data_IF_249150643263
#
_entry.id   IF_249150643263
#
_cell.length_a   1.000
_cell.length_b   1.000
_cell.length_c   1.000
_cell.angle_alpha   90.00
_cell.angle_beta   90.00
_cell.angle_gamma   90.00
#
_symmetry.space_group_name_H-M   'P 1'
#
loop_
_entity.id
_entity.type
_entity.pdbx_description
1 polymer ?
#
# COMPACT_ATOMS: atom_id res chain seq x y z
N UNK A 1 8.56 6.88 -2.62
CA UNK A 1 7.26 5.93 -2.22
C UNK A 1 6.70 5.77 -1.31
N UNK A 2 7.60 4.91 -0.54
CA UNK A 2 7.31 4.48 1.00
C UNK A 2 7.10 5.58 2.15
N UNK A 3 7.50 6.89 2.06
CA UNK A 3 6.92 7.39 3.02
C UNK A 3 5.74 8.39 2.50
N UNK A 4 5.39 8.32 1.34
CA UNK A 4 3.68 8.56 1.02
C UNK A 4 3.29 7.98 1.35
N UNK A 5 3.11 6.50 1.35
CA UNK A 5 2.25 5.73 1.56
C UNK A 5 2.25 5.28 3.07
N UNK A 6 3.10 5.42 3.83
CA UNK A 6 3.38 5.48 5.36
C UNK A 6 2.36 7.12 5.37
N UNK A 7 2.79 8.11 5.18
CA UNK A 7 1.69 9.02 5.33
C UNK A 7 0.17 8.87 5.53
N UNK A 8 -0.11 8.40 4.12
CA UNK A 8 -1.40 8.16 4.03
C UNK A 8 -2.07 7.03 5.10
N UNK A 9 -1.49 5.87 5.40
CA UNK A 9 -1.48 5.24 6.30
C UNK A 9 -1.49 5.60 7.95
N UNK A 10 -1.11 6.33 8.35
CA UNK A 10 -0.68 7.42 9.33
C UNK A 10 -2.16 7.98 9.72
N UNK A 11 -2.78 8.97 7.93
CA UNK A 11 -4.21 10.05 8.31
C UNK A 11 -5.15 8.73 8.47
N UNK A 12 -4.79 7.46 7.85
CA UNK A 12 -5.99 6.67 8.17
C UNK A 12 -6.28 5.71 9.34
N UNK A 13 -5.24 5.65 9.82
CA UNK A 13 -5.02 5.55 11.29
C UNK A 13 -5.64 6.41 12.65
N UNK A 14 -5.16 7.59 12.32
CA UNK A 14 -5.78 8.69 13.10
C UNK A 14 -7.09 9.08 13.35
N UNK A 15 -7.72 8.85 11.62
CA UNK A 15 -8.79 9.21 11.55
C UNK A 15 -9.93 7.55 11.89
N UNK A 16 -9.22 6.22 11.78
CA UNK A 16 -9.60 5.03 12.41
C UNK A 16 -10.91 4.77 11.54
N UNK A 17 -10.10 4.89 10.09
CA UNK A 17 -10.52 4.59 8.76
C UNK A 17 -9.80 3.05 8.62
N UNK A 18 -9.16 2.41 9.62
CA UNK A 18 -8.56 0.95 9.43
C UNK A 18 -10.42 -0.20 9.52
N UNK A 19 -9.61 -1.36 9.07
CA UNK A 19 -10.61 -2.49 8.98
C UNK A 19 -9.99 -3.08 10.08
N UNK A 20 -10.58 -2.77 11.19
CA UNK A 20 -10.40 -3.63 12.22
C UNK A 20 -10.66 -4.97 12.48
N UNK A 21 -11.80 -5.49 11.57
CA UNK A 21 -11.91 -7.03 12.12
C UNK A 21 -11.18 -7.99 10.66
N UNK A 22 -10.59 -7.11 9.78
CA UNK A 22 -9.99 -7.84 8.75
C UNK A 22 -8.62 -8.08 9.66
N UNK A 23 -8.06 -6.69 10.17
CA UNK A 23 -6.47 -6.96 10.43
C UNK A 23 -6.78 -7.75 11.71
N UNK A 24 -7.52 -7.84 12.53
CA UNK A 24 -7.62 -8.79 13.84
C UNK A 24 -7.26 -10.70 13.18
N UNK A 25 -8.78 -10.63 12.23
CA UNK A 25 -8.81 -12.19 11.63
C UNK A 25 -7.76 -12.31 10.73
N UNK A 26 -6.94 -11.51 10.01
CA UNK A 26 -6.48 -11.93 8.29
C UNK A 26 -5.13 -11.01 8.31
N UNK A 27 -4.66 -10.19 9.73
CA UNK A 27 -3.30 -9.98 10.00
C UNK A 27 -2.19 -10.16 10.58
N UNK A 28 -0.65 -10.07 10.95
CA UNK A 28 0.11 -10.50 11.84
C UNK A 28 0.75 -8.63 11.66
N UNK A 29 1.63 -8.91 13.13
CA UNK A 29 2.56 -7.28 13.13
C UNK A 29 1.96 -6.42 13.37
N UNK A 30 0.85 -6.16 13.59
CA UNK A 30 -0.21 -5.22 13.38
C UNK A 30 0.48 -3.95 14.51
N UNK A 31 1.08 -4.21 15.70
CA UNK A 31 1.18 -3.46 16.37
C UNK A 31 2.74 -2.84 15.97
N UNK A 32 4.02 -3.95 15.84
CA UNK A 32 5.41 -3.06 15.06
C UNK A 32 5.15 -2.50 13.91
N UNK A 33 3.97 -2.75 12.82
CA UNK A 33 3.72 -1.91 11.36
C UNK A 33 3.03 -0.33 12.08
N UNK A 34 2.02 -0.17 12.89
CA UNK A 34 1.61 0.96 13.42
C UNK A 34 2.30 1.63 13.81
N UNK A 35 3.06 1.12 14.49
CA UNK A 35 4.63 1.91 15.51
C UNK A 35 5.79 2.28 14.73
N UNK A 36 5.82 1.75 13.77
CA UNK A 36 6.48 2.65 12.36
C UNK A 36 5.59 3.43 11.57
N UNK A 37 4.75 3.43 11.15
CA UNK A 37 3.58 4.29 10.45
C UNK A 37 3.11 5.42 11.06
N UNK A 38 3.16 5.44 12.37
CA UNK A 38 3.25 6.58 13.12
C UNK A 38 3.70 7.60 13.73
N UNK A 39 5.19 7.08 12.63
CA UNK A 39 6.54 7.91 12.87
C UNK A 39 6.74 8.64 11.38
N UNK A 40 5.58 8.86 10.38
CA UNK A 40 5.25 9.48 9.49
C UNK A 40 4.25 10.76 9.22
N UNK A 41 4.38 11.53 10.10
CA UNK A 41 3.11 12.32 10.18
C UNK A 41 2.86 13.74 9.10
N UNK A 42 1.83 13.69 8.53
CA UNK A 42 1.53 14.66 7.56
C UNK A 42 2.58 15.31 6.92
N UNK A 43 3.28 16.49 7.78
CA UNK A 43 3.93 17.49 7.48
C UNK A 43 5.59 16.60 7.67
N UNK A 44 5.80 15.65 7.52
CA UNK A 44 6.75 15.04 7.79
C UNK A 44 7.48 14.90 6.29
N UNK A 45 5.76 13.70 5.41
CA UNK A 45 5.78 12.96 4.59
C UNK A 45 5.82 14.69 3.77
N UNK A 46 4.45 15.29 3.23
CA UNK A 46 4.74 15.98 2.96
C UNK A 46 6.27 17.55 2.57
N UNK A 47 7.20 17.34 3.35
CA UNK A 47 8.47 17.90 3.51
C UNK A 47 9.50 16.94 2.39
N UNK A 48 9.10 15.60 2.43
CA UNK A 48 9.69 14.43 2.17
C UNK A 48 9.82 14.18 0.36
N UNK A 49 8.26 14.44 0.22
CA UNK A 49 7.66 14.00 -1.05
C UNK A 49 7.01 15.16 -1.99
N UNK A 50 7.49 16.00 -1.24
CA UNK A 50 6.74 17.29 -1.73
C UNK A 50 5.22 17.80 -2.04
N UNK A 51 4.28 16.36 -1.79
CA UNK A 51 2.96 16.84 -1.59
C UNK A 51 2.42 17.68 -0.78
N UNK A 52 1.54 18.54 -1.11
CA UNK A 52 1.01 19.15 0.53
C UNK A 52 0.05 18.49 1.47
N UNK A 53 0.00 18.80 2.38
CA UNK A 53 -0.65 18.15 3.62
C UNK A 53 -2.16 17.72 2.85
N UNK A 54 -2.47 19.17 2.71
CA UNK A 54 -4.14 18.93 2.26
C UNK A 54 -4.27 17.75 0.89
N UNK A 55 -3.41 17.87 0.35
CA UNK A 55 -3.44 16.57 -0.86
C UNK A 55 -3.50 15.39 -0.25
N UNK A 56 -2.59 15.13 0.90
CA UNK A 56 -2.34 14.14 1.44
C UNK A 56 -3.62 13.76 2.12
N UNK A 57 -4.00 14.04 2.97
CA UNK A 57 -5.25 14.20 3.45
C UNK A 57 -6.67 14.38 2.77
N UNK A 58 -7.31 14.76 1.89
CA UNK A 58 -8.02 14.56 1.00
C UNK A 58 -7.61 13.04 0.29
N UNK A 59 -6.67 12.50 0.08
CA UNK A 59 -6.19 11.11 -0.66
C UNK A 59 -6.59 10.11 0.63
N UNK A 60 -6.13 10.70 1.51
CA UNK A 60 -6.16 9.53 2.40
C UNK A 60 -8.01 8.94 2.93
N UNK A 61 -9.02 10.58 2.89
CA UNK A 61 -10.09 10.58 2.89
C UNK A 61 -11.17 10.00 1.70
N UNK A 62 -10.41 9.94 0.26
CA UNK A 62 -11.06 9.14 -0.03
C UNK A 62 -10.30 7.92 -0.14
N UNK A 63 -9.68 7.36 -0.06
CA UNK A 63 -9.14 5.68 0.26
C UNK A 63 -9.84 5.20 1.83
N UNK A 64 -10.48 6.21 2.61
CA UNK A 64 -10.85 5.77 4.06
C UNK A 64 -11.84 5.19 3.88
N UNK A 65 -12.67 6.39 2.94
CA UNK A 65 -14.59 6.42 3.06
C UNK A 65 -15.48 5.67 1.64
N UNK A 66 -14.12 5.00 0.62
CA UNK A 66 -14.13 4.82 -0.50
C UNK A 66 -13.94 2.83 -0.42
N UNK A 67 -14.92 2.37 -0.80
CA UNK A 67 -14.30 0.54 -0.66
C UNK A 67 -15.34 0.07 -1.64
N UNK A 68 -14.82 -0.87 -2.38
CA UNK A 68 -13.78 -1.67 -2.16
C UNK A 68 -12.49 -0.77 -3.42
N UNK A 69 -11.44 -0.56 -2.68
CA UNK A 69 -10.16 0.00 -3.62
C UNK A 69 -9.21 -1.28 -4.03
N UNK A 70 -8.88 -0.70 -5.48
CA UNK A 70 -7.69 -1.46 -5.93
C UNK A 70 -6.18 -0.56 -5.93
N UNK A 71 -5.39 -1.75 -5.63
CA UNK A 71 -4.09 -0.48 -6.20
C UNK A 71 -3.59 -1.39 -7.40
N UNK A 72 -2.87 -0.67 -8.45
CA UNK A 72 -2.40 -0.97 -9.54
C UNK A 72 -0.97 -0.31 -10.29
N UNK A 73 -0.22 -1.08 -10.63
CA UNK A 73 1.18 -0.80 -10.33
C UNK A 73 2.07 -1.42 -11.49
N UNK A 74 2.97 -0.97 -12.46
CA UNK A 74 3.58 -1.53 -13.27
C UNK A 74 5.24 -1.64 -13.40
N UNK A 75 5.84 -1.19 -13.74
CA UNK A 75 7.77 -1.14 -13.66
C UNK A 75 7.80 0.27 -12.43
N UNK A 76 7.46 0.86 -12.59
CA UNK A 76 8.23 2.08 -11.85
C UNK A 76 8.36 2.03 -10.35
N UNK A 77 7.53 1.81 -9.78
CA UNK A 77 7.85 1.41 -8.03
C UNK A 77 8.85 0.21 -7.32
N UNK A 78 9.00 -0.55 -8.71
CA UNK A 78 9.82 -1.72 -8.46
C UNK A 78 11.17 -1.86 -8.85
N UNK A 79 12.14 -0.57 -9.98
CA UNK A 79 13.25 -0.66 -10.35
C UNK A 79 14.05 0.52 -9.49
N UNK A 80 13.84 0.41 -8.18
CA UNK A 80 14.94 0.64 -7.04
C UNK A 80 15.44 -0.30 -6.21
N UNK A 81 16.44 0.38 -5.65
CA UNK A 81 16.96 -0.28 -4.40
C UNK A 81 16.14 -1.22 -3.29
N UNK A 82 15.40 -0.36 -3.26
CA UNK A 82 14.05 -0.60 -1.83
C UNK A 82 12.53 -0.92 -2.67
N UNK A 83 12.78 -1.19 -4.16
CA UNK A 83 11.54 -1.49 -4.95
C UNK A 83 10.67 -2.73 -4.15
N UNK A 84 11.29 -3.74 -3.20
CA UNK A 84 10.71 -4.71 -2.81
C UNK A 84 10.17 -4.17 -1.62
N UNK A 85 10.22 -2.63 -0.82
CA UNK A 85 10.02 -2.40 0.55
C UNK A 85 8.45 -1.55 -0.28
N UNK A 86 8.60 -0.49 -1.50
CA UNK A 86 7.80 -0.06 -1.91
C UNK A 86 6.61 -1.35 -2.11
N UNK A 87 6.50 -2.42 -2.74
CA UNK A 87 5.08 -3.40 -2.79
C UNK A 87 4.89 -3.81 -1.80
N UNK A 88 5.59 -3.80 -0.59
CA UNK A 88 5.51 -4.16 0.43
C UNK A 88 4.46 -3.25 1.15
N UNK A 89 4.46 -1.63 1.14
CA UNK A 89 3.91 -0.63 1.57
C UNK A 89 2.94 -0.88 1.01
N UNK A 90 2.98 -1.11 -0.35
CA UNK A 90 1.28 -0.97 -0.85
C UNK A 90 0.38 -2.12 -0.45
N UNK A 91 0.70 -3.45 -0.21
CA UNK A 91 0.27 -4.38 0.33
C UNK A 91 -0.29 -4.38 1.75
N UNK A 92 0.72 -3.51 2.69
CA UNK A 92 -0.22 -2.90 3.89
C UNK A 92 -1.12 -2.05 4.08
N UNK A 93 -0.93 -1.35 2.88
CA UNK A 93 -2.23 -0.08 2.46
C UNK A 93 -3.82 -0.96 2.46
N UNK A 94 -3.35 -1.61 1.31
CA UNK A 94 -4.71 -2.87 1.28
C UNK A 94 -4.94 -4.16 2.24
N UNK A 95 -4.25 -4.23 3.09
CA UNK A 95 -4.76 -5.26 4.55
C UNK A 95 -5.12 -3.97 5.30
N UNK A 96 -4.47 -2.75 5.23
CA UNK A 96 -4.75 -1.96 6.43
C UNK A 96 -6.67 -1.67 6.19
N UNK A 97 -6.78 -1.30 4.79
CA UNK A 97 -8.48 -1.03 4.48
C UNK A 97 -9.28 -1.82 4.71
N UNK A 98 -8.84 -3.21 4.48
CA UNK A 98 -9.46 -4.85 4.01
C UNK A 98 -10.11 -5.05 2.74
N UNK A 99 -8.92 -4.46 1.75
CA UNK A 99 -9.27 -4.39 0.24
C UNK A 99 -8.73 -5.97 0.00
N UNK A 100 -8.36 -6.68 0.71
CA UNK A 100 -7.61 -8.27 0.47
C UNK A 100 -8.73 -9.20 0.25
N UNK A 101 -9.04 -9.81 -1.21
CA UNK A 101 -9.68 -10.81 -1.00
C UNK A 101 -11.07 -10.97 -1.83
N UNK A 102 -11.25 -9.47 -2.19
CA UNK A 102 -13.08 -8.86 -2.44
C UNK A 102 -12.78 -8.50 -3.98
N UNK A 103 -13.77 -8.83 -4.60
CA UNK A 103 -13.92 -8.17 -6.24
C UNK A 103 -13.44 -6.49 -6.17
N UNK A 104 -13.11 -6.20 -6.59
CA UNK A 104 -12.66 -4.83 -7.29
C UNK A 104 -11.54 -4.15 -6.05
N UNK A 105 -10.83 -4.74 -5.52
CA UNK A 105 -10.18 -5.06 -4.47
C UNK A 105 -8.36 -5.52 -4.61
N UNK A 106 -7.46 -5.82 -3.75
CA UNK A 106 -5.94 -6.08 -3.74
C UNK A 106 -5.16 -5.78 -4.45
N UNK A 107 -4.00 -6.09 -4.82
CA UNK A 107 -2.45 -6.36 -5.05
C UNK A 107 -2.34 -6.45 -6.57
N UNK A 108 -2.32 -5.45 -7.23
CA UNK A 108 -2.21 -5.46 -8.90
C UNK A 108 -1.39 -5.65 -9.42
N UNK A 109 -0.07 -6.27 -9.70
CA UNK A 109 1.03 -5.95 -10.38
C UNK A 109 0.81 -5.63 -12.13
N UNK A 110 0.48 -5.33 -12.28
CA UNK A 110 0.09 -4.94 -13.92
C UNK A 110 1.77 -5.51 -14.70
N UNK A 111 1.86 -6.92 -15.31
CA UNK A 111 2.42 -7.31 -15.83
C UNK A 111 3.16 -6.64 -17.19
N UNK A 112 4.41 -6.87 -17.68
CA UNK A 112 4.57 -6.01 -18.78
C UNK A 112 4.10 -6.84 -20.38
N UNK A 113 5.01 -7.65 -20.36
CA UNK A 113 5.14 -9.02 -21.48
C UNK A 113 3.77 -9.83 -21.63
N UNK A 114 3.80 -9.92 -22.85
CA UNK A 114 2.54 -10.81 -22.90
C UNK A 114 2.20 -12.08 -22.40
N UNK A 115 3.41 -13.00 -21.84
CA UNK A 115 3.53 -14.04 -21.77
C UNK A 115 4.58 -14.04 -20.39
N UNK A 116 5.33 -12.87 -19.51
CA UNK A 116 5.84 -13.00 -18.79
C UNK A 116 4.99 -13.88 -17.24
N UNK A 117 4.31 -13.62 -17.17
CA UNK A 117 3.66 -14.83 -15.86
C UNK A 117 3.60 -15.75 -16.30
N UNK A 118 2.92 -16.40 -17.93
CA UNK A 118 2.94 -18.14 -18.00
C UNK A 118 4.60 -18.69 -17.87
N UNK A 119 5.90 -17.83 -18.06
CA UNK A 119 7.30 -18.17 -18.37
C UNK A 119 7.57 -18.06 -16.77
N UNK A 120 6.94 -17.23 -15.72
CA UNK A 120 7.08 -17.60 -14.28
C UNK A 120 6.46 -18.90 -13.89
N UNK A 121 5.79 -19.10 -14.47
CA UNK A 121 4.11 -20.50 -14.07
C UNK A 121 5.21 -21.81 -14.78
N UNK A 122 6.20 -21.56 -15.31
CA UNK A 122 6.80 -22.55 -15.82
C UNK A 122 8.49 -22.75 -15.58
N UNK A 123 8.47 -22.16 -14.52
CA UNK A 123 9.87 -22.36 -13.81
C UNK A 123 11.03 -21.28 -14.51
N UNK A 124 10.66 -20.53 -15.55
CA UNK A 124 11.58 -19.61 -16.32
C UNK A 124 12.24 -18.57 -15.29
N UNK A 125 12.71 -19.19 -14.00
CA UNK A 125 13.30 -18.84 -13.06
C UNK A 125 14.55 -19.31 -12.71
N UNK A 126 15.76 -18.46 -12.59
CA UNK A 126 16.81 -19.76 -12.33
C UNK A 126 17.02 -19.91 -10.86
N UNK A 127 15.70 -19.36 -9.87
CA UNK A 127 15.76 -19.98 -8.77
C UNK A 127 14.23 -20.16 -8.19
#
# INVERSE_FOLDING_TARGET
DIALLNGLMHILLEKGWEDKKFIQERCEGFDEFKATVMQYPPEKVAEITGVPVADLERAAEIMGTTKPMAVMWAMGITQHIVGVRNVMALANLQMLLGNMGVPGGGVNPLRGQNNVQGACDMGGLPN
#
